data_IF_086490433901
#
_entry.id   IF_086490433901
#
_cell.length_a   1.000
_cell.length_b   1.000
_cell.length_c   1.000
_cell.angle_alpha   90.00
_cell.angle_beta   90.00
_cell.angle_gamma   90.00
#
_symmetry.space_group_name_H-M   'P 1'
#
loop_
_entity.id
_entity.type
_entity.pdbx_description
1 polymer ?
#
# COMPACT_ATOMS: atom_id res chain seq x y z
N UNK A 1 41.65 11.99 -57.34
CA UNK A 1 40.99 10.60 -57.69
C UNK A 1 41.09 9.62 -56.87
N UNK A 2 39.93 9.35 -56.63
CA UNK A 2 39.32 8.36 -56.10
C UNK A 2 38.96 8.42 -54.34
N UNK A 3 38.04 9.37 -53.87
CA UNK A 3 36.27 8.53 -53.69
C UNK A 3 36.12 7.85 -52.87
N UNK A 4 35.49 8.35 -51.92
CA UNK A 4 34.66 7.82 -50.83
C UNK A 4 33.86 6.70 -50.94
N UNK A 5 34.14 6.14 -49.77
CA UNK A 5 32.90 5.05 -49.58
C UNK A 5 32.64 4.87 -47.77
N UNK A 6 31.94 6.10 -47.30
CA UNK A 6 30.97 5.93 -45.88
C UNK A 6 30.13 4.89 -46.52
N UNK A 7 29.89 4.15 -45.70
CA UNK A 7 29.08 3.13 -46.28
C UNK A 7 27.97 3.43 -44.62
N UNK A 8 26.47 4.02 -45.06
CA UNK A 8 25.67 5.01 -44.49
C UNK A 8 25.05 3.22 -44.33
N UNK A 9 25.15 2.69 -42.60
CA UNK A 9 25.18 1.66 -42.36
C UNK A 9 23.38 2.01 -41.86
N UNK A 10 22.18 2.35 -42.41
CA UNK A 10 20.76 2.08 -42.17
C UNK A 10 20.49 1.36 -41.19
N UNK A 11 20.57 1.36 -39.86
CA UNK A 11 20.24 0.41 -38.75
C UNK A 11 18.65 0.44 -39.22
N UNK A 12 18.60 -1.05 -39.49
CA UNK A 12 17.03 -1.38 -39.37
C UNK A 12 16.21 -1.32 -38.41
N UNK A 13 15.10 -0.50 -37.95
CA UNK A 13 14.38 -1.08 -36.65
C UNK A 13 14.59 -2.30 -35.91
N UNK A 14 15.01 -2.57 -35.06
CA UNK A 14 14.99 -3.86 -34.19
C UNK A 14 13.49 -4.55 -34.10
N UNK A 15 13.49 -5.63 -34.78
CA UNK A 15 11.85 -6.23 -35.13
C UNK A 15 11.29 -6.89 -33.57
N UNK A 16 12.66 -6.38 -32.55
CA UNK A 16 11.95 -7.11 -31.23
C UNK A 16 12.30 -5.28 -30.13
N UNK A 17 12.09 -4.66 -30.58
CA UNK A 17 11.66 -3.34 -30.24
C UNK A 17 10.01 -3.27 -29.12
N UNK A 18 10.29 -4.34 -28.36
CA UNK A 18 8.91 -4.28 -27.79
C UNK A 18 8.46 -3.06 -27.28
N UNK A 19 7.03 -2.61 -27.52
CA UNK A 19 6.40 -1.24 -27.03
C UNK A 19 6.46 -1.28 -25.59
N UNK A 20 7.19 -0.97 -24.86
CA UNK A 20 7.01 -1.35 -23.08
C UNK A 20 6.15 -0.22 -22.52
N UNK A 21 4.75 -0.15 -23.17
CA UNK A 21 3.73 0.16 -22.60
C UNK A 21 3.49 -0.56 -21.32
N UNK A 22 4.05 -0.88 -20.44
CA UNK A 22 4.14 -1.52 -19.06
C UNK A 22 3.61 -0.33 -17.86
N UNK A 23 3.14 0.54 -17.92
CA UNK A 23 3.23 1.03 -16.58
C UNK A 23 1.19 1.00 -16.41
N UNK A 24 1.42 -0.34 -15.59
CA UNK A 24 -0.25 0.43 -14.42
C UNK A 24 -0.23 -0.82 -13.39
N UNK A 25 0.55 -2.26 -13.86
CA UNK A 25 0.41 -3.43 -12.85
C UNK A 25 1.65 -4.13 -12.39
N UNK A 26 1.91 -4.32 -11.32
CA UNK A 26 2.35 -5.64 -10.58
C UNK A 26 2.44 -6.77 -11.07
N UNK A 27 3.27 -7.76 -11.46
CA UNK A 27 2.17 -9.26 -11.64
C UNK A 27 1.84 -10.29 -10.85
N UNK A 28 3.43 -9.98 -9.45
CA UNK A 28 3.14 -10.31 -8.53
C UNK A 28 3.18 -9.79 -7.52
N UNK A 29 2.90 -10.41 -5.88
CA UNK A 29 3.55 -10.25 -4.77
C UNK A 29 4.71 -9.52 -4.64
N UNK A 30 5.99 -10.23 -5.15
CA UNK A 30 7.42 -9.75 -5.28
C UNK A 30 7.71 -8.29 -6.00
N UNK A 31 7.17 -8.16 -6.34
CA UNK A 31 7.17 -7.30 -7.31
C UNK A 31 6.66 -5.77 -7.15
N UNK A 32 5.79 -5.73 -6.41
CA UNK A 32 4.91 -4.94 -5.91
C UNK A 32 5.77 -4.55 -4.31
N UNK A 33 6.09 -5.67 -4.09
CA UNK A 33 7.22 -5.11 -2.24
C UNK A 33 8.31 -4.91 -3.21
N UNK A 34 9.10 -5.09 -3.97
CA UNK A 34 10.41 -4.67 -4.67
C UNK A 34 9.95 -2.95 -5.42
N UNK A 35 8.83 -2.98 -5.38
CA UNK A 35 7.99 -1.34 -5.94
C UNK A 35 7.75 -0.47 -5.06
N UNK A 36 6.95 -0.68 -3.91
CA UNK A 36 6.94 -0.05 -3.25
C UNK A 36 7.40 -0.01 -1.78
N UNK A 37 8.29 -0.82 -1.75
CA UNK A 37 9.37 -0.91 0.05
C UNK A 37 8.74 -1.64 0.73
N UNK A 38 8.97 -2.48 1.67
CA UNK A 38 8.96 -2.81 3.14
C UNK A 38 8.39 -2.16 4.15
N UNK A 39 7.96 -3.15 5.21
CA UNK A 39 7.31 -2.67 6.23
C UNK A 39 8.12 -1.82 6.93
N UNK A 40 9.84 -2.24 6.56
CA UNK A 40 11.17 -1.64 7.50
C UNK A 40 11.14 -0.14 7.45
N UNK A 41 10.73 0.51 6.32
CA UNK A 41 11.07 1.80 5.83
C UNK A 41 9.54 2.74 6.58
N UNK A 42 8.51 2.03 6.76
CA UNK A 42 7.48 2.77 7.01
C UNK A 42 7.51 3.47 8.69
N UNK A 43 7.39 4.62 8.75
CA UNK A 43 7.03 4.91 9.90
C UNK A 43 5.69 6.13 9.10
N UNK A 44 4.90 5.78 10.91
CA UNK A 44 3.41 6.56 10.60
C UNK A 44 4.00 8.03 10.86
N UNK A 45 2.62 9.18 10.26
CA UNK A 45 2.70 10.34 10.87
C UNK A 45 1.81 10.47 11.77
N UNK A 46 1.85 10.76 12.98
CA UNK A 46 1.24 11.78 13.77
C UNK A 46 0.11 12.93 13.39
N UNK A 47 -1.04 13.17 12.97
CA UNK A 47 -1.22 14.39 12.25
C UNK A 47 -2.54 14.80 13.43
N UNK A 48 -2.83 15.94 12.95
CA UNK A 48 -3.96 17.00 13.90
C UNK A 48 -5.26 16.20 14.09
N UNK A 49 -5.47 15.06 12.63
CA UNK A 49 -6.89 14.32 12.61
C UNK A 49 -6.37 13.03 13.78
N UNK A 50 -5.58 12.76 13.90
CA UNK A 50 -5.25 10.98 15.05
C UNK A 50 -5.73 11.46 16.51
N UNK A 51 -6.91 10.52 15.83
CA UNK A 51 -7.61 10.49 17.40
C UNK A 51 -7.62 9.39 17.91
N UNK A 52 -8.12 9.22 19.34
CA UNK A 52 -8.56 7.93 19.89
C UNK A 52 -9.51 7.65 19.85
N UNK A 53 -10.00 6.46 19.47
CA UNK A 53 -11.97 5.49 19.31
C UNK A 53 -11.98 4.91 20.64
N UNK A 54 -13.29 4.84 21.12
CA UNK A 54 -13.86 4.24 22.21
C UNK A 54 -14.89 2.74 21.62
N UNK A 55 -14.60 2.45 20.33
CA UNK A 55 -15.19 1.63 19.88
C UNK A 55 -14.61 0.25 20.20
N UNK A 56 -15.68 -0.96 20.64
CA UNK A 56 -15.22 -1.96 21.00
C UNK A 56 -14.16 -2.77 19.88
N UNK A 57 -13.43 -3.27 20.95
CA UNK A 57 -12.49 -4.67 19.81
C UNK A 57 -13.69 -5.46 19.02
N UNK A 58 -12.54 -5.45 18.13
CA UNK A 58 -13.77 -6.22 17.10
C UNK A 58 -15.12 -5.59 16.42
N UNK A 59 -15.35 -5.04 16.79
CA UNK A 59 -16.59 -4.09 15.92
C UNK A 59 -16.44 -3.57 14.88
N UNK A 60 -17.31 -3.48 13.62
CA UNK A 60 -17.32 -2.89 12.63
C UNK A 60 -16.43 -1.26 12.29
N UNK A 61 -17.08 -0.63 13.47
CA UNK A 61 -16.66 0.69 13.86
C UNK A 61 -15.13 0.52 13.98
N UNK A 62 -14.91 -0.32 14.87
CA UNK A 62 -13.00 0.04 15.38
C UNK A 62 -12.48 -0.28 14.25
N UNK A 63 -13.36 -1.58 13.70
CA UNK A 63 -12.11 -1.85 11.77
C UNK A 63 -12.14 -0.67 10.76
N UNK A 64 -13.10 -0.13 11.12
CA UNK A 64 -12.96 1.61 9.71
C UNK A 64 -12.54 2.26 10.61
N UNK A 65 -12.01 2.66 12.02
CA UNK A 65 -11.01 3.45 12.72
C UNK A 65 -9.77 3.05 11.77
N UNK A 66 -9.67 1.88 12.39
CA UNK A 66 -7.96 1.36 12.15
C UNK A 66 -7.60 1.32 10.74
N UNK A 67 -8.66 1.37 9.92
CA UNK A 67 -8.50 1.07 8.19
C UNK A 67 -8.36 2.50 7.82
N UNK A 68 -8.96 3.61 8.28
CA UNK A 68 -9.15 5.05 8.16
C UNK A 68 -7.45 5.25 8.34
N UNK A 69 -6.74 4.80 9.58
CA UNK A 69 -5.80 5.38 10.42
C UNK A 69 -4.54 4.80 9.30
N UNK A 70 -4.82 3.86 8.42
CA UNK A 70 -3.66 2.79 7.51
C UNK A 70 -4.14 3.77 6.61
N UNK A 71 -4.85 4.44 5.58
CA UNK A 71 -4.93 4.78 4.72
C UNK A 71 -4.50 6.48 4.43
N UNK A 72 -4.09 6.62 5.84
CA UNK A 72 -3.97 8.01 6.24
C UNK A 72 -2.73 8.22 6.34
N UNK A 73 -1.99 6.91 6.41
CA UNK A 73 -0.40 6.54 6.78
C UNK A 73 0.02 6.96 8.41
N UNK A 74 -1.56 6.79 9.29
CA UNK A 74 -1.32 7.25 10.70
C UNK A 74 -0.60 6.13 11.30
N UNK A 75 -0.30 6.06 12.37
CA UNK A 75 -0.19 5.17 13.65
C UNK A 75 -1.53 4.03 13.51
N UNK A 76 -1.29 3.07 13.94
CA UNK A 76 -3.02 2.01 14.17
C UNK A 76 -3.46 2.14 15.36
N UNK A 77 -3.01 2.37 16.27
CA UNK A 77 -3.05 2.42 17.63
C UNK A 77 -2.89 3.88 18.50
N UNK A 78 -3.86 4.43 19.30
CA UNK A 78 -3.98 5.68 19.80
C UNK A 78 -3.38 5.42 21.33
N UNK A 79 -2.93 5.94 21.90
CA UNK A 79 -2.20 5.27 23.40
C UNK A 79 -3.64 5.64 24.24
N UNK A 80 -4.46 6.75 23.63
CA UNK A 80 -5.68 6.20 24.41
C UNK A 80 -6.79 5.88 24.01
N UNK A 81 -6.41 5.20 22.79
CA UNK A 81 -8.03 4.17 22.01
C UNK A 81 -8.37 3.17 23.55
N UNK A 82 -9.34 2.48 23.43
CA UNK A 82 -10.18 1.72 24.20
C UNK A 82 -9.87 0.31 24.88
N UNK A 83 -9.03 0.16 25.35
CA UNK A 83 -8.05 -1.42 25.63
C UNK A 83 -9.56 -2.37 26.56
N UNK A 84 -10.26 -2.24 27.16
CA UNK A 84 -10.86 -3.10 27.34
C UNK A 84 -12.13 -2.89 27.18
N UNK A 85 -13.17 -4.18 27.58
CA UNK A 85 -14.64 -4.31 27.25
C UNK A 85 -15.57 -3.88 28.91
N UNK A 86 -15.00 -2.72 29.62
CA UNK A 86 -15.31 -2.40 31.02
C UNK A 86 -17.21 -1.57 30.58
N UNK A 87 -18.02 -2.05 30.79
CA UNK A 87 -19.40 -1.16 30.62
C UNK A 87 -20.03 -1.37 28.96
N UNK A 88 -19.31 -2.31 28.34
CA UNK A 88 -20.11 -3.39 27.33
C UNK A 88 -20.43 -4.47 27.34
N UNK A 89 -22.19 -4.00 27.02
CA UNK A 89 -23.05 -5.04 27.30
C UNK A 89 -23.14 -6.19 25.59
N UNK A 90 -22.45 -7.00 25.76
CA UNK A 90 -22.30 -7.98 24.39
C UNK A 90 -24.12 -8.71 24.52
N UNK A 91 -24.32 -9.10 23.54
CA UNK A 91 -25.18 -10.24 23.13
C UNK A 91 -24.27 -11.56 22.81
N UNK A 92 -24.67 -12.26 24.03
CA UNK A 92 -24.10 -13.98 24.14
C UNK A 92 -25.44 -14.94 23.31
N UNK A 93 -24.77 -14.88 21.91
CA UNK A 93 -25.84 -16.44 21.61
C UNK A 93 -25.25 -17.93 21.65
N UNK A 94 -25.82 -18.26 22.44
CA UNK A 94 -25.70 -19.85 23.04
C UNK A 94 -25.37 -20.53 21.82
N UNK A 95 -24.48 -20.91 21.77
CA UNK A 95 -24.09 -22.38 20.84
C UNK A 95 -25.07 -23.81 21.28
N UNK A 96 -25.84 -24.13 19.97
CA UNK A 96 -27.12 -25.36 20.26
C UNK A 96 -26.37 -26.60 20.40
#
# INVERSE_FOLDING_TARGET
MFESCVVDARIAPDPWKKNRNSMTHCKNVFEAILRYGHDEDFVPNEDEMFSSTDAPAGSQEKIEVLRRRVELGQPLWHTTDRVDYSGLTGAIRPRE
#
